data_IF_400910035275
#
_entry.id   IF_400910035275
#
_cell.length_a   1.000
_cell.length_b   1.000
_cell.length_c   1.000
_cell.angle_alpha   90.00
_cell.angle_beta   90.00
_cell.angle_gamma   90.00
#
_symmetry.space_group_name_H-M   'P 1'
#
loop_
_entity.id
_entity.type
_entity.pdbx_description
1 polymer ?
#
# COMPACT_ATOMS: atom_id res chain seq x y z
N UNK A 1 -18.54 -3.89 -4.04
CA UNK A 1 -17.15 -3.50 -3.11
C UNK A 1 -16.71 -5.06 -2.73
N UNK A 2 -15.25 -4.73 -2.05
CA UNK A 2 -14.64 -5.76 -2.24
C UNK A 2 -13.41 -5.85 -0.95
N UNK A 3 -12.83 -6.68 -0.52
CA UNK A 3 -12.01 -7.06 0.25
C UNK A 3 -10.99 -7.51 -0.07
N UNK A 4 -9.90 -7.15 0.30
CA UNK A 4 -8.31 -6.83 0.05
C UNK A 4 -7.53 -7.22 1.64
N UNK A 5 -6.94 -8.31 1.82
CA UNK A 5 -5.61 -8.41 2.74
C UNK A 5 -4.80 -7.83 2.34
N UNK A 6 -3.90 -7.12 2.71
CA UNK A 6 -2.78 -6.69 1.91
C UNK A 6 -0.93 -6.52 2.65
N UNK A 7 -0.09 -6.76 2.97
CA UNK A 7 1.33 -6.46 3.31
C UNK A 7 1.69 -5.24 2.52
N UNK A 8 1.29 -4.19 2.62
CA UNK A 8 1.51 -2.40 1.97
C UNK A 8 3.04 -2.51 2.50
N UNK A 9 3.80 -2.12 1.31
CA UNK A 9 5.24 -1.76 1.60
C UNK A 9 5.80 -0.87 0.89
N UNK A 10 6.66 0.21 1.83
CA UNK A 10 6.33 1.51 1.36
C UNK A 10 8.30 1.52 1.67
N UNK A 11 9.06 1.96 0.68
CA UNK A 11 10.37 2.82 1.19
C UNK A 11 10.89 4.12 0.18
N UNK A 12 11.21 4.96 0.98
CA UNK A 12 11.34 6.15 1.33
C UNK A 12 13.03 6.65 1.47
N UNK A 13 13.90 7.22 1.11
CA UNK A 13 14.97 7.82 1.29
C UNK A 13 15.09 9.17 2.77
N UNK A 14 15.16 9.39 3.78
CA UNK A 14 15.07 10.56 4.57
C UNK A 14 16.82 10.69 5.16
N UNK A 15 17.29 11.58 4.51
CA UNK A 15 18.97 12.19 5.32
C UNK A 15 19.10 12.66 6.28
N UNK A 16 18.02 12.83 6.95
CA UNK A 16 18.28 13.22 8.26
C UNK A 16 18.64 12.28 9.10
N UNK A 17 18.46 10.71 8.77
CA UNK A 17 17.98 9.69 9.79
C UNK A 17 19.22 8.94 8.97
N UNK A 18 20.43 8.82 8.34
CA UNK A 18 21.75 8.57 8.18
C UNK A 18 21.89 8.01 8.99
N UNK A 19 23.56 7.03 9.75
CA UNK A 19 23.67 6.67 10.88
C UNK A 19 24.73 6.09 10.49
N UNK A 20 26.21 5.69 11.28
CA UNK A 20 26.71 5.25 11.06
C UNK A 20 27.25 4.77 12.28
N UNK A 21 27.19 3.12 12.04
CA UNK A 21 27.58 1.86 13.32
C UNK A 21 28.04 0.53 12.58
N UNK A 22 28.17 -0.30 13.33
CA UNK A 22 28.80 -1.74 13.15
C UNK A 22 27.32 -2.58 12.19
N UNK A 23 26.25 -1.97 12.14
CA UNK A 23 24.68 -2.29 11.88
C UNK A 23 24.52 -1.73 10.63
N UNK A 24 24.23 -2.27 9.40
CA UNK A 24 23.55 -1.48 8.57
C UNK A 24 22.45 -1.43 8.35
N UNK A 25 21.50 -2.04 9.01
CA UNK A 25 20.47 -2.01 9.02
C UNK A 25 19.76 -2.27 10.33
N UNK A 26 18.72 -1.19 11.09
CA UNK A 26 18.19 -0.96 11.99
C UNK A 26 16.73 -1.23 12.47
N UNK A 27 16.26 -2.29 12.76
CA UNK A 27 14.75 -2.41 13.19
C UNK A 27 14.32 -1.45 13.94
N UNK A 28 13.43 -0.74 13.99
CA UNK A 28 12.79 0.37 14.95
C UNK A 28 11.55 -0.45 15.13
N UNK A 29 10.99 0.35 16.87
CA UNK A 29 10.05 -0.63 17.63
C UNK A 29 8.67 0.90 16.97
N UNK A 30 7.80 0.35 17.73
CA UNK A 30 6.44 1.34 16.92
C UNK A 30 6.46 2.64 17.61
N UNK A 31 7.35 2.61 18.70
CA UNK A 31 7.41 3.99 19.67
C UNK A 31 8.73 5.08 18.69
N UNK A 32 9.51 4.50 17.92
CA UNK A 32 10.34 5.68 17.18
C UNK A 32 9.44 5.74 15.69
N UNK A 33 8.96 4.42 15.03
CA UNK A 33 8.22 4.55 13.85
C UNK A 33 7.16 5.72 13.95
N UNK A 34 6.44 6.30 15.06
CA UNK A 34 5.38 7.34 15.45
C UNK A 34 6.36 8.38 15.44
N UNK A 35 7.33 8.51 15.71
CA UNK A 35 8.11 10.00 15.54
C UNK A 35 8.77 9.91 14.20
N UNK A 36 8.94 9.32 13.41
CA UNK A 36 9.78 9.38 11.72
C UNK A 36 8.05 9.98 11.07
N UNK A 37 9.07 11.08 10.06
CA UNK A 37 7.80 10.97 9.09
C UNK A 37 7.48 10.04 8.17
N UNK A 38 6.33 9.87 7.89
CA UNK A 38 5.77 8.69 7.17
C UNK A 38 4.56 9.29 6.02
N UNK A 39 4.76 8.51 5.10
CA UNK A 39 3.95 9.19 4.21
C UNK A 39 2.75 9.16 4.17
N UNK A 40 1.82 10.24 3.95
CA UNK A 40 0.09 10.38 4.41
C UNK A 40 -0.67 9.27 3.12
N UNK A 41 0.18 8.01 2.64
CA UNK A 41 -1.07 7.25 1.97
C UNK A 41 -2.28 6.78 2.34
N UNK A 42 -3.38 7.33 1.30
CA UNK A 42 -4.65 6.88 1.36
C UNK A 42 -4.89 6.57 0.21
N UNK A 43 -6.06 5.26 0.75
CA UNK A 43 -6.90 4.49 -0.03
C UNK A 43 -8.11 5.18 -0.71
N UNK A 44 -7.82 5.61 -2.39
CA UNK A 44 -8.94 6.89 -2.95
C UNK A 44 -10.32 5.94 -2.99
N UNK A 45 -10.75 5.23 -3.51
CA UNK A 45 -11.84 4.03 -3.32
C UNK A 45 -12.04 3.29 -1.82
N UNK A 46 -11.40 3.57 -0.79
CA UNK A 46 -11.27 2.93 0.36
C UNK A 46 -12.29 3.49 1.11
N UNK A 47 -13.82 2.76 1.53
CA UNK A 47 -14.62 3.20 2.25
C UNK A 47 -14.41 2.32 3.97
N UNK A 48 -13.79 1.53 4.23
CA UNK A 48 -13.54 1.54 5.82
C UNK A 48 -11.74 0.24 5.12
N UNK A 49 -11.21 0.84 5.93
CA UNK A 49 -9.52 0.15 6.19
C UNK A 49 -9.26 -0.02 7.30
N UNK A 50 -8.75 -1.19 7.72
CA UNK A 50 -8.45 -1.40 9.21
C UNK A 50 -7.21 -2.15 9.18
N UNK A 51 -5.81 -1.24 9.94
CA UNK A 51 -5.11 -1.52 10.31
C UNK A 51 -4.60 -2.51 11.48
N UNK A 52 -4.23 -3.72 10.98
CA UNK A 52 -4.18 -4.70 12.49
C UNK A 52 -3.16 -4.24 13.52
N UNK A 53 -3.86 -4.77 14.71
CA UNK A 53 -3.04 -4.46 15.77
C UNK A 53 -2.77 -5.27 16.80
N UNK A 54 -3.34 -6.47 16.67
CA UNK A 54 -3.24 -7.55 17.27
C UNK A 54 -2.19 -8.21 17.12
N UNK A 55 -1.54 -8.87 18.54
CA UNK A 55 -1.34 -8.52 19.90
C UNK A 55 -0.55 -7.01 19.78
N UNK A 56 0.40 -6.47 18.77
CA UNK A 56 0.58 -5.19 18.49
C UNK A 56 0.30 -4.50 17.62
N UNK A 57 0.82 -3.67 17.26
CA UNK A 57 0.56 -2.94 15.76
C UNK A 57 1.24 -3.69 14.74
N UNK A 58 0.97 -4.15 13.81
CA UNK A 58 1.42 -4.81 12.67
C UNK A 58 1.66 -3.85 11.79
N UNK A 59 3.20 -3.13 12.71
CA UNK A 59 3.94 -2.00 11.64
C UNK A 59 5.65 -2.62 12.18
N UNK A 60 6.33 -2.41 10.87
CA UNK A 60 7.47 -2.44 10.65
C UNK A 60 7.99 -1.95 9.70
N UNK A 61 9.30 -0.85 10.60
CA UNK A 61 9.56 -0.28 10.34
C UNK A 61 11.41 -0.30 10.08
N UNK A 62 12.48 -0.16 8.89
CA UNK A 62 13.82 -1.10 9.03
C UNK A 62 14.35 0.79 8.65
N UNK A 63 15.24 0.88 9.17
CA UNK A 63 16.40 1.81 8.46
C UNK A 63 17.80 1.31 8.24
N UNK A 64 17.84 1.58 6.65
CA UNK A 64 19.39 1.33 6.85
C UNK A 64 20.37 2.65 6.53
N UNK A 65 21.48 2.44 6.88
CA UNK A 65 22.69 3.45 7.44
C UNK A 65 22.57 4.75 6.12
N UNK A 66 22.31 4.48 5.20
CA UNK A 66 22.22 5.53 4.27
C UNK A 66 20.98 6.40 3.91
N UNK A 67 20.02 5.52 5.41
CA UNK A 67 19.03 6.76 5.44
C UNK A 67 17.38 6.23 4.60
N UNK A 68 17.47 5.02 4.42
CA UNK A 68 16.65 4.56 3.60
C UNK A 68 15.44 3.57 4.32
N UNK A 69 14.47 4.01 4.76
CA UNK A 69 13.47 3.28 5.57
C UNK A 69 12.28 2.45 4.45
N UNK A 70 12.10 1.24 5.29
CA UNK A 70 11.30 0.22 4.82
C UNK A 70 10.21 0.09 5.53
N UNK A 71 9.09 0.94 5.24
CA UNK A 71 7.86 0.73 6.40
C UNK A 71 6.79 -0.52 6.00
N UNK A 72 6.71 -1.10 6.54
CA UNK A 72 5.59 -2.64 6.05
C UNK A 72 4.16 -2.39 7.16
N UNK A 73 3.00 -2.43 6.82
CA UNK A 73 1.99 -2.57 7.82
C UNK A 73 0.73 -3.77 7.05
N UNK A 74 0.47 -4.35 8.00
CA UNK A 74 -0.86 -5.30 7.22
C UNK A 74 -1.75 -4.74 7.30
N UNK A 75 -3.20 -4.45 6.33
CA UNK A 75 -4.18 -3.46 6.09
C UNK A 75 -5.36 -4.71 5.75
N UNK A 76 -6.46 -4.64 6.40
CA UNK A 76 -7.31 -5.10 5.56
C UNK A 76 -8.37 -4.13 4.92
N UNK A 77 -8.03 -4.09 3.46
CA UNK A 77 -8.84 -2.69 2.62
C UNK A 77 -10.35 -3.19 2.04
N UNK A 78 -11.57 -2.44 1.94
CA UNK A 78 -12.80 -2.51 1.99
C UNK A 78 -12.92 -1.16 0.54
N UNK A 79 -12.84 -2.11 -0.49
CA UNK A 79 -12.30 -1.08 -1.32
C UNK A 79 -14.24 -0.55 -2.55
N UNK A 80 -14.15 -0.03 -2.99
CA UNK A 80 -15.28 -0.03 -3.84
C UNK A 80 -15.14 -0.46 -5.25
N UNK A 81 -15.55 -0.93 -5.91
CA UNK A 81 -15.90 -1.82 -7.20
C UNK A 81 -17.06 -1.45 -7.95
N UNK A 82 -17.22 -0.39 -8.56
CA UNK A 82 -18.05 -0.23 -9.83
C UNK A 82 -18.19 -1.29 -10.43
N UNK A 83 -19.44 -2.09 -10.20
CA UNK A 83 -19.69 -3.19 -11.56
C UNK A 83 -20.81 -2.99 -12.08
N UNK A 84 -20.89 -3.50 -13.57
CA UNK A 84 -22.08 -3.55 -14.65
C UNK A 84 -22.47 -4.67 -14.71
N UNK A 85 -23.76 -4.46 -14.18
CA UNK A 85 -24.47 -6.02 -14.32
C UNK A 85 -25.30 -6.17 -15.08
N UNK A 86 -24.86 -6.00 -16.36
CA UNK A 86 -25.53 -5.77 -17.70
C UNK A 86 -25.94 -7.51 -17.84
N UNK A 87 -24.59 -8.12 -17.85
CA UNK A 87 -24.69 -9.19 -18.36
C UNK A 87 -24.76 -10.67 -17.21
N UNK A 88 -25.36 -10.12 -16.19
CA UNK A 88 -25.20 -11.48 -14.89
C UNK A 88 -26.06 -12.63 -15.42
N UNK A 89 -25.14 -13.85 -14.96
CA UNK A 89 -23.95 -13.69 -14.72
C UNK A 89 -22.78 -14.05 -15.11
N UNK A 90 -23.41 -13.66 -16.79
CA UNK A 90 -21.92 -14.04 -17.50
C UNK A 90 -20.97 -12.79 -17.88
N UNK A 91 -20.76 -11.82 -16.78
CA UNK A 91 -20.33 -10.71 -16.56
C UNK A 91 -18.42 -10.75 -16.00
N UNK A 92 -18.00 -10.05 -16.51
CA UNK A 92 -16.28 -9.55 -15.61
C UNK A 92 -16.07 -7.98 -15.65
N UNK A 93 -15.43 -7.72 -14.21
CA UNK A 93 -15.80 -6.91 -13.55
C UNK A 93 -13.87 -6.52 -13.37
N UNK A 94 -13.67 -5.49 -13.57
CA UNK A 94 -12.36 -4.66 -13.16
C UNK A 94 -12.55 -3.93 -11.87
N UNK A 95 -12.25 -4.83 -10.68
CA UNK A 95 -12.03 -3.82 -9.70
C UNK A 95 -10.78 -2.96 -9.09
N UNK A 96 -10.84 -1.74 -9.45
CA UNK A 96 -9.33 -1.20 -8.91
C UNK A 96 -8.73 -0.87 -7.31
N UNK A 97 -7.80 -0.73 -7.17
CA UNK A 97 -6.98 -0.41 -5.76
C UNK A 97 -6.60 1.16 -5.86
N UNK A 98 -6.86 2.44 -5.59
CA UNK A 98 -6.47 3.32 -5.67
C UNK A 98 -5.88 3.81 -5.03
N UNK A 99 -4.44 4.30 -4.46
CA UNK A 99 -4.08 5.09 -3.38
C UNK A 99 -3.18 5.86 -4.15
N UNK A 100 -3.25 6.75 -2.87
CA UNK A 100 -1.98 8.22 -3.12
C UNK A 100 -2.07 8.95 -2.05
N UNK A 101 -0.93 9.86 -1.92
CA UNK A 101 -0.52 11.13 -0.69
C UNK A 101 -1.83 11.66 -0.84
N UNK A 102 -2.67 11.85 0.33
CA UNK A 102 -3.17 13.04 0.70
C UNK A 102 -3.44 14.36 0.73
N UNK A 103 -2.34 14.61 1.16
CA UNK A 103 -1.54 16.66 1.29
C UNK A 103 -0.91 16.59 0.45
N UNK A 104 0.16 15.85 -0.07
CA UNK A 104 1.43 15.97 -0.94
C UNK A 104 1.27 15.98 -2.19
N UNK A 105 1.35 17.01 -3.19
CA UNK A 105 1.00 17.02 -4.08
C UNK A 105 2.51 16.02 -4.75
N UNK A 106 2.19 16.27 -6.10
CA UNK A 106 3.19 15.52 -7.17
C UNK A 106 4.98 16.48 -7.29
N UNK A 107 5.06 17.41 -6.74
CA UNK A 107 5.84 18.27 -6.53
C UNK A 107 6.67 18.11 -5.21
N UNK A 108 5.91 17.34 -4.40
CA UNK A 108 6.35 16.96 -3.48
C UNK A 108 6.66 15.83 -3.08
N UNK A 109 5.94 14.74 -2.80
CA UNK A 109 5.50 13.46 -3.01
C UNK A 109 5.53 12.24 -4.42
N UNK A 110 6.31 11.54 -5.04
CA UNK A 110 5.83 11.03 -6.29
C UNK A 110 6.01 9.21 -5.46
N UNK A 111 5.26 8.84 -5.96
CA UNK A 111 4.90 7.53 -5.82
C UNK A 111 5.46 6.64 -6.81
N UNK A 112 6.25 5.59 -6.91
CA UNK A 112 6.41 4.41 -7.99
C UNK A 112 7.00 2.90 -7.36
N UNK A 113 6.80 2.02 -7.87
CA UNK A 113 6.93 0.86 -8.49
C UNK A 113 8.03 0.31 -8.22
N UNK A 114 8.31 -0.22 -6.71
CA UNK A 114 9.93 -0.47 -6.73
C UNK A 114 10.47 -1.56 -7.29
N UNK A 115 9.58 -3.10 -7.83
CA UNK A 115 10.22 -3.80 -8.85
C UNK A 115 9.21 -3.70 -9.88
N UNK A 116 9.12 -2.24 -10.79
CA UNK A 116 8.41 -1.91 -11.83
C UNK A 116 6.72 -2.34 -11.46
N UNK A 117 5.96 -2.39 -12.68
CA UNK A 117 4.45 -2.63 -12.68
C UNK A 117 4.17 -4.11 -12.71
N UNK A 118 5.10 -5.20 -13.22
CA UNK A 118 4.30 -6.27 -13.57
C UNK A 118 4.78 -6.85 -11.79
N UNK A 119 5.67 -6.87 -11.31
CA UNK A 119 6.46 -7.45 -10.16
C UNK A 119 6.01 -6.50 -8.92
N UNK A 120 6.00 -5.66 -8.95
CA UNK A 120 5.55 -5.32 -7.14
C UNK A 120 4.23 -5.52 -6.63
N UNK A 121 3.28 -6.10 -7.29
CA UNK A 121 1.85 -6.39 -6.73
C UNK A 121 2.24 -8.09 -7.21
N UNK A 122 2.00 -8.98 -5.69
CA UNK A 122 2.42 -10.14 -5.86
C UNK A 122 0.69 -10.89 -4.91
N UNK A 123 0.00 -11.76 -5.61
CA UNK A 123 -1.02 -12.43 -4.50
C UNK A 123 -0.39 -13.62 -4.56
N UNK A 124 -0.81 -14.08 -2.94
CA UNK A 124 -0.24 -15.37 -2.69
C UNK A 124 -1.13 -16.34 -3.62
N UNK A 125 0.18 -17.76 -3.57
CA UNK A 125 -0.59 -19.14 -4.34
C UNK A 125 -1.54 -19.49 -3.42
N UNK A 126 -3.05 -19.64 -3.82
CA UNK A 126 -3.87 -20.17 -2.62
C UNK A 126 -4.59 -19.16 -2.12
N UNK A 127 -4.06 -17.38 -2.37
CA UNK A 127 -4.83 -16.67 -1.23
C UNK A 127 -6.24 -15.95 -2.08
N UNK A 128 -6.46 -16.69 -3.01
CA UNK A 128 -8.10 -16.63 -3.55
C UNK A 128 -8.97 -17.19 -2.60
N UNK A 129 -9.79 -15.94 -2.24
CA UNK A 129 -10.92 -16.39 -0.90
C UNK A 129 -12.49 -15.85 -1.59
N UNK A 130 -12.51 -16.38 -3.23
CA UNK A 130 -13.56 -15.71 -3.83
C UNK A 130 -14.66 -17.66 -3.88
N UNK A 131 -16.03 -16.77 -3.50
CA UNK A 131 -16.46 -18.09 -3.68
C UNK A 131 -17.51 -18.21 -5.07
N UNK A 132 -17.65 -16.93 -5.72
CA UNK A 132 -18.55 -16.77 -7.07
C UNK A 132 -17.96 -16.00 -8.08
N UNK A 133 -16.34 -15.88 -7.92
CA UNK A 133 -15.76 -14.97 -9.29
C UNK A 133 -14.54 -15.44 -9.05
N UNK A 134 -13.97 -15.73 -10.13
CA UNK A 134 -12.54 -15.74 -10.33
C UNK A 134 -11.45 -15.09 -10.50
N UNK A 135 -10.23 -15.05 -10.08
CA UNK A 135 -8.99 -14.00 -10.27
C UNK A 135 -8.57 -14.52 -11.06
N UNK A 136 -8.74 -14.19 -12.33
CA UNK A 136 -8.29 -13.85 -13.97
C UNK A 136 -6.91 -13.69 -13.84
N UNK A 137 -6.33 -12.24 -12.81
CA UNK A 137 -5.39 -11.92 -12.70
C UNK A 137 -5.22 -10.32 -12.53
N UNK A 138 -4.53 -9.62 -12.75
CA UNK A 138 -4.16 -7.89 -12.28
C UNK A 138 -3.61 -7.29 -13.08
N UNK A 139 -3.78 -5.68 -13.68
CA UNK A 139 -2.93 -4.98 -14.08
C UNK A 139 -2.77 -4.06 -13.03
N UNK A 140 -1.49 -3.63 -13.26
CA UNK A 140 -0.81 -2.54 -12.29
C UNK A 140 -0.96 -1.24 -13.08
N UNK A 141 -1.34 -0.09 -12.71
CA UNK A 141 -1.38 1.34 -13.45
C UNK A 141 -0.04 2.47 -12.50
N UNK A 142 -0.21 3.28 -12.97
CA UNK A 142 0.10 4.86 -12.71
C UNK A 142 -0.53 5.86 -13.24
N UNK A 143 -1.51 6.79 -12.37
CA UNK A 143 -2.63 7.91 -12.90
C UNK A 143 -2.35 9.23 -11.57
N UNK A 144 -1.90 10.38 -12.69
CA UNK A 144 -2.55 11.58 -12.23
C UNK A 144 -3.52 11.78 -11.58
N UNK A 145 -3.81 11.39 -10.57
CA UNK A 145 -5.57 12.36 -9.93
C UNK A 145 -5.29 13.67 -9.28
N UNK A 146 -6.10 14.55 -9.75
CA UNK A 146 -6.61 15.85 -9.19
C UNK A 146 -7.41 15.62 -7.70
N UNK A 147 -6.55 15.96 -6.85
CA UNK A 147 -6.96 16.48 -5.54
C UNK A 147 -7.82 17.42 -4.79
N UNK A 148 -8.66 17.45 -4.10
CA UNK A 148 -9.29 18.71 -3.73
C UNK A 148 -8.00 19.99 -2.85
N UNK A 149 -6.71 18.98 -2.50
CA UNK A 149 -5.57 19.85 -2.07
C UNK A 149 -4.70 20.22 -3.20
N UNK A 150 -4.97 19.94 -4.45
CA UNK A 150 -4.37 20.62 -5.75
C UNK A 150 -3.64 18.99 -6.50
#
# INVERSE_FOLDING_TARGET
>A
EYTIDVFFRQSWRDERLKFDGPMKILPLNNLLASKIWTPDTFFHNGKKSVAHNMTTPNKLLRLVDNGTLLYTMRLTIHAECPMHLEDFPMDVHACPLKFGSYAYTKTEVIYTWTLGKDKSVEVAKGGSRLNQYDLLGHVVGTEMVRSSTG
#
